data_IF_139163420313
#
_entry.id   IF_139163420313
#
_cell.length_a   1.000
_cell.length_b   1.000
_cell.length_c   1.000
_cell.angle_alpha   90.00
_cell.angle_beta   90.00
_cell.angle_gamma   90.00
#
_symmetry.space_group_name_H-M   'P 1'
#
loop_
_entity.id
_entity.type
_entity.pdbx_description
1 polymer ?
#
# COMPACT_ATOMS: atom_id res chain seq x y z
N UNK A 1 4.22 -39.13 -8.90
CA UNK A 1 5.11 -38.57 -8.08
C UNK A 1 5.42 -37.54 -8.64
N UNK A 2 5.61 -36.30 -7.67
CA UNK A 2 5.97 -35.42 -8.51
C UNK A 2 5.02 -33.72 -8.46
N UNK A 3 5.03 -32.79 -7.88
CA UNK A 3 6.02 -32.44 -7.11
C UNK A 3 4.72 -31.16 -6.03
N UNK A 4 4.73 -31.19 -4.58
CA UNK A 4 3.77 -30.92 -3.50
C UNK A 4 4.74 -29.23 -3.88
N UNK A 5 4.19 -27.83 -3.74
CA UNK A 5 4.60 -26.52 -4.06
C UNK A 5 5.21 -26.21 -2.81
N UNK A 6 6.53 -26.24 -2.66
CA UNK A 6 7.26 -25.34 -1.53
C UNK A 6 7.06 -23.65 -1.04
N UNK A 7 6.40 -24.22 0.19
CA UNK A 7 5.95 -22.99 0.42
C UNK A 7 7.39 -22.06 1.09
N UNK A 8 7.88 -20.88 0.40
CA UNK A 8 8.93 -20.25 1.34
C UNK A 8 8.59 -19.68 2.54
N UNK A 9 9.17 -19.78 3.40
CA UNK A 9 8.85 -19.58 5.22
C UNK A 9 9.22 -17.85 4.72
N UNK A 10 8.27 -17.08 4.96
CA UNK A 10 8.51 -15.61 5.10
C UNK A 10 7.69 -14.57 4.42
N UNK A 11 6.30 -14.90 3.64
CA UNK A 11 5.45 -14.56 3.24
C UNK A 11 3.99 -14.84 3.95
N UNK A 12 3.70 -14.03 5.08
CA UNK A 12 2.01 -13.42 5.51
C UNK A 12 1.59 -13.76 4.31
N UNK A 13 0.16 -14.40 4.18
CA UNK A 13 -0.94 -14.47 3.19
C UNK A 13 -1.26 -12.81 3.90
N UNK A 14 -1.90 -11.59 2.55
CA UNK A 14 -2.05 -10.02 2.46
C UNK A 14 -3.37 -10.14 2.43
N UNK A 15 -3.82 -10.06 3.94
CA UNK A 15 -5.39 -10.17 3.90
C UNK A 15 -6.28 -9.34 2.99
N UNK A 16 -7.69 -9.81 3.08
CA UNK A 16 -8.51 -8.71 2.62
C UNK A 16 -8.91 -7.54 3.54
N UNK A 17 -9.16 -6.56 2.88
CA UNK A 17 -9.63 -5.25 3.11
C UNK A 17 -10.70 -4.75 2.70
N UNK A 18 -11.84 -5.05 3.25
CA UNK A 18 -13.30 -5.23 2.63
C UNK A 18 -13.90 -3.16 3.03
N UNK A 19 -14.55 -2.84 2.39
CA UNK A 19 -14.86 -1.83 2.13
C UNK A 19 -15.61 -0.73 3.13
N UNK A 20 -16.70 -1.14 3.72
CA UNK A 20 -17.67 -0.45 4.57
C UNK A 20 -17.34 0.02 5.45
N UNK A 21 -16.40 -0.76 6.08
CA UNK A 21 -15.39 -0.23 7.61
C UNK A 21 -14.23 -0.84 7.26
N UNK A 22 -13.25 -0.44 7.52
CA UNK A 22 -11.72 -0.96 7.85
C UNK A 22 -12.35 -2.33 8.44
N UNK A 23 -12.86 -3.12 8.22
CA UNK A 23 -13.73 -4.38 9.29
C UNK A 23 -12.67 -5.16 9.81
N UNK A 24 -11.44 -5.47 9.11
CA UNK A 24 -10.21 -6.22 9.34
C UNK A 24 -8.99 -5.35 10.24
N UNK A 25 -9.56 -3.85 10.68
CA UNK A 25 -8.54 -2.93 10.66
C UNK A 25 -8.98 -1.64 11.24
N UNK A 26 -8.05 -0.82 11.04
CA UNK A 26 -8.11 0.95 11.27
C UNK A 26 -7.45 1.65 10.51
N UNK A 27 -7.72 2.67 10.05
CA UNK A 27 -7.06 3.26 9.20
C UNK A 27 -7.64 4.25 8.69
N UNK A 28 -7.23 5.47 7.39
CA UNK A 28 -7.67 6.42 6.97
C UNK A 28 -7.86 6.01 5.21
N UNK A 29 -9.05 6.31 4.43
CA UNK A 29 -9.22 6.25 3.69
C UNK A 29 -9.85 7.45 2.57
N UNK A 30 -9.20 7.88 1.52
CA UNK A 30 -9.13 9.00 0.33
C UNK A 30 -10.09 8.43 -0.43
N UNK A 31 -10.90 8.30 -1.82
CA UNK A 31 -11.05 7.79 -3.16
C UNK A 31 -10.45 9.29 -3.94
N UNK A 32 -10.40 9.17 -5.65
CA UNK A 32 -10.04 9.82 -6.42
C UNK A 32 -11.15 9.25 -7.39
N UNK A 33 -11.92 10.29 -7.34
CA UNK A 33 -13.17 10.04 -8.58
C UNK A 33 -13.14 10.08 -10.19
N UNK A 34 -12.15 9.17 -10.70
CA UNK A 34 -11.07 9.14 -11.45
C UNK A 34 -11.26 7.43 -12.36
N UNK A 35 -11.35 7.85 -13.50
CA UNK A 35 -11.27 6.24 -14.39
C UNK A 35 -9.66 6.08 -15.35
N UNK A 36 -8.72 7.16 -14.73
CA UNK A 36 -7.83 6.85 -15.29
C UNK A 36 -6.72 5.58 -15.03
N UNK A 37 -5.63 5.67 -15.71
CA UNK A 37 -4.74 4.33 -15.97
C UNK A 37 -3.72 4.51 -15.43
N UNK A 38 -3.13 5.61 -15.05
CA UNK A 38 -1.83 5.69 -14.42
C UNK A 38 -2.12 6.69 -13.24
N UNK A 39 -1.58 6.72 -12.33
CA UNK A 39 -1.18 6.94 -10.96
C UNK A 39 -0.16 7.36 -10.53
N UNK A 40 0.67 8.63 -10.36
CA UNK A 40 1.57 8.93 -9.61
C UNK A 40 1.34 9.56 -8.46
N UNK A 41 2.31 9.37 -7.23
CA UNK A 41 2.46 10.22 -6.35
C UNK A 41 3.78 10.11 -5.24
N UNK A 42 4.11 10.64 -4.67
CA UNK A 42 5.59 10.44 -3.14
C UNK A 42 4.71 10.36 -2.50
N UNK A 43 5.20 9.69 -1.81
CA UNK A 43 4.61 8.41 -0.32
C UNK A 43 5.72 8.82 0.19
N UNK A 44 5.49 10.19 1.85
CA UNK A 44 6.58 10.33 2.88
C UNK A 44 5.96 9.24 3.81
N UNK A 45 7.47 8.45 3.71
CA UNK A 45 7.36 7.54 5.22
C UNK A 45 7.27 8.19 6.02
N UNK A 46 6.67 7.14 7.44
CA UNK A 46 6.58 7.54 8.70
C UNK A 46 8.13 7.88 9.40
N UNK A 47 8.96 8.28 9.74
CA UNK A 47 9.91 8.34 10.61
C UNK A 47 9.96 7.92 12.12
N UNK A 48 9.21 7.84 12.23
CA UNK A 48 8.97 6.77 13.71
C UNK A 48 7.53 5.91 13.51
N UNK A 49 7.56 4.67 13.91
CA UNK A 49 6.53 3.48 14.04
C UNK A 49 6.42 3.09 15.59
N UNK A 50 5.07 3.44 15.71
CA UNK A 50 4.15 2.44 17.11
C UNK A 50 3.60 1.69 16.46
N UNK A 51 3.61 0.55 15.68
CA UNK A 51 2.46 -0.45 15.94
C UNK A 51 2.66 -1.73 16.68
N UNK A 52 1.42 -2.59 17.09
CA UNK A 52 1.48 -3.91 17.69
C UNK A 52 -0.20 -4.28 17.25
N UNK A 53 0.16 -5.57 17.07
CA UNK A 53 -1.35 -6.35 17.17
C UNK A 53 -1.50 -6.25 15.90
N UNK A 54 -1.42 -5.85 14.51
CA UNK A 54 -1.54 -5.58 13.19
C UNK A 54 -0.23 -5.67 12.41
N UNK A 55 -0.66 -5.54 10.87
CA UNK A 55 0.45 -5.20 10.22
C UNK A 55 0.14 -3.27 9.40
N UNK A 56 1.24 -2.93 9.52
CA UNK A 56 0.87 -1.29 8.73
C UNK A 56 0.96 -1.13 7.50
N UNK A 57 0.15 -0.60 6.62
CA UNK A 57 -0.13 -0.46 5.25
C UNK A 57 0.35 0.86 4.76
N UNK A 58 0.41 1.53 4.29
CA UNK A 58 0.46 2.84 2.84
C UNK A 58 0.40 2.48 1.84
N UNK A 59 -0.74 2.24 0.92
CA UNK A 59 -1.24 2.05 0.00
C UNK A 59 -1.68 2.96 -1.07
N UNK A 60 -2.16 2.95 -2.01
CA UNK A 60 -2.67 3.60 -3.43
C UNK A 60 -3.65 2.29 -3.53
N UNK A 61 -4.93 2.38 -4.82
CA UNK A 61 -5.25 1.39 -5.36
C UNK A 61 -6.40 1.61 -6.43
N UNK A 62 -7.10 0.80 -6.75
CA UNK A 62 -8.46 1.21 -7.41
C UNK A 62 -9.89 0.22 -7.29
N UNK A 63 -11.19 0.79 -7.25
CA UNK A 63 -11.85 0.01 -7.28
C UNK A 63 -12.38 -0.04 -8.60
N UNK A 64 -13.00 -1.28 -9.52
CA UNK A 64 -13.16 -1.47 -10.43
C UNK A 64 -13.91 -2.83 -11.30
N UNK A 65 -13.57 -3.23 -12.28
CA UNK A 65 -13.59 -4.72 -12.59
C UNK A 65 -12.84 -5.78 -11.49
N UNK A 66 -11.87 -5.40 -10.89
CA UNK A 66 -11.27 -5.74 -9.35
C UNK A 66 -11.14 -4.59 -8.74
N UNK A 67 -10.94 -5.22 -7.29
CA UNK A 67 -10.14 -4.04 -6.38
C UNK A 67 -8.76 -4.49 -6.18
N UNK A 68 -8.31 -3.73 -5.87
CA UNK A 68 -6.46 -3.30 -6.37
C UNK A 68 -6.16 -2.92 -4.95
N UNK A 69 -5.23 -3.30 -4.03
CA UNK A 69 -4.37 -2.59 -3.24
C UNK A 69 -2.59 -2.75 -3.41
N UNK A 70 -2.56 -1.62 -3.52
CA UNK A 70 -0.80 -1.52 -4.09
C UNK A 70 -0.24 -0.77 -3.44
N UNK A 71 1.16 -1.05 -3.24
CA UNK A 71 1.92 -0.26 -2.23
C UNK A 71 3.01 -0.77 -1.35
N UNK A 72 2.95 -0.29 -0.03
CA UNK A 72 3.77 -0.97 0.93
C UNK A 72 3.33 -1.26 2.07
N UNK A 73 3.84 -2.36 2.46
CA UNK A 73 3.92 -2.76 3.92
C UNK A 73 5.01 -2.46 4.80
N UNK A 74 4.17 -2.89 6.28
CA UNK A 74 5.72 -2.31 7.34
C UNK A 74 6.23 -3.62 7.52
N UNK A 75 7.39 -3.67 7.67
CA UNK A 75 7.66 -4.96 8.35
C UNK A 75 8.79 -4.93 9.32
N UNK A 76 7.97 -4.97 10.95
CA UNK A 76 8.69 -4.30 12.14
C UNK A 76 9.72 -5.20 12.57
N UNK A 77 9.68 -6.43 11.95
CA UNK A 77 11.25 -7.09 12.09
C UNK A 77 12.45 -6.44 11.53
N UNK A 78 12.54 -6.08 10.70
CA UNK A 78 13.48 -5.05 9.67
C UNK A 78 13.96 -3.62 9.63
N UNK A 79 12.27 -3.41 10.50
CA UNK A 79 11.89 -1.99 10.78
C UNK A 79 12.44 -1.35 8.95
N UNK A 80 11.16 -1.45 8.34
CA UNK A 80 11.62 -1.30 6.57
C UNK A 80 10.29 -1.16 6.27
N UNK A 81 9.89 -0.62 4.95
CA UNK A 81 8.64 -0.68 4.21
C UNK A 81 9.17 -1.49 2.62
N UNK A 82 8.19 -2.34 2.55
CA UNK A 82 8.57 -3.06 1.23
C UNK A 82 7.36 -3.14 0.49
N UNK A 83 7.51 -3.23 -0.85
CA UNK A 83 5.91 -3.46 -1.78
C UNK A 83 5.13 -4.41 -1.44
N UNK A 84 3.93 -4.75 -1.66
CA UNK A 84 3.11 -5.34 -1.20
C UNK A 84 1.80 -5.13 -2.29
N UNK A 85 1.12 -5.90 -3.30
CA UNK A 85 0.22 -6.21 -4.35
C UNK A 85 -0.45 -6.72 -4.32
N UNK A 86 -1.65 -6.36 -4.16
CA UNK A 86 -2.93 -7.47 -4.70
C UNK A 86 -4.40 -7.01 -5.39
N UNK A 87 -4.76 -7.76 -6.64
CA UNK A 87 -5.66 -7.20 -7.24
C UNK A 87 -6.25 -8.64 -7.65
N UNK A 88 -7.73 -8.47 -7.07
CA UNK A 88 -8.56 -9.21 -6.39
C UNK A 88 -8.35 -9.94 -5.84
N UNK A 89 -8.52 -11.24 -6.45
CA UNK A 89 -8.29 -12.68 -5.46
C UNK A 89 -6.60 -12.74 -5.42
N UNK A 90 -6.06 -12.28 -6.56
CA UNK A 90 -4.12 -12.35 -6.83
C UNK A 90 -3.49 -11.67 -6.09
N UNK A 91 -2.65 -12.12 -5.18
CA UNK A 91 -1.56 -11.97 -4.19
C UNK A 91 -0.32 -12.26 -4.48
N UNK A 92 0.20 -13.45 -5.58
CA UNK A 92 1.11 -13.02 -6.11
C UNK A 92 1.67 -12.24 -7.23
N UNK A 93 3.21 -12.09 -6.16
CA UNK A 93 3.97 -10.34 -6.66
C UNK A 93 5.08 -11.11 -7.62
N UNK A 94 5.32 -10.85 -9.28
CA UNK A 94 6.57 -11.25 -9.82
C UNK A 94 7.21 -9.36 -9.62
N UNK A 95 8.44 -9.48 -8.93
CA UNK A 95 9.61 -9.00 -9.18
C UNK A 95 10.06 -9.03 -10.32
N UNK A 96 10.04 -7.72 -11.00
CA UNK A 96 10.68 -7.30 -12.52
C UNK A 96 12.02 -6.90 -12.28
N UNK A 97 12.30 -6.32 -10.98
CA UNK A 97 13.32 -5.55 -10.92
C UNK A 97 13.63 -4.98 -9.24
N UNK A 98 14.98 -5.25 -8.93
CA UNK A 98 15.27 -4.45 -7.26
C UNK A 98 14.58 -5.62 -6.05
N UNK A 99 14.43 -6.53 -6.59
CA UNK A 99 14.15 -7.69 -5.30
C UNK A 99 15.60 -7.95 -4.10
N UNK A 100 16.44 -7.96 -4.61
CA UNK A 100 17.72 -7.96 -3.53
C UNK A 100 17.77 -6.49 -2.57
N UNK A 101 17.37 -5.47 -3.30
CA UNK A 101 17.37 -4.45 -2.79
C UNK A 101 16.65 -3.70 -1.70
N UNK A 102 15.17 -4.24 -2.08
CA UNK A 102 13.57 -4.05 -1.61
C UNK A 102 12.88 -5.11 -1.02
N UNK A 103 13.47 -6.24 -0.76
CA UNK A 103 12.73 -7.46 -0.07
C UNK A 103 13.55 -8.12 0.64
N UNK A 104 12.92 -9.19 1.42
CA UNK A 104 13.46 -9.95 2.46
C UNK A 104 14.09 -9.39 3.74
N UNK A 105 15.13 -8.67 3.85
CA UNK A 105 15.64 -7.97 4.99
C UNK A 105 16.26 -6.53 4.72
N UNK A 106 15.99 -6.41 3.43
CA UNK A 106 15.88 -4.78 3.20
C UNK A 106 14.17 -4.01 2.71
N UNK A 107 14.43 -2.98 2.45
CA UNK A 107 13.32 -2.62 2.18
C UNK A 107 13.06 -0.69 2.10
N UNK A 108 12.25 0.24 2.15
CA UNK A 108 12.73 1.51 1.93
C UNK A 108 13.08 1.74 3.42
N UNK A 109 13.93 2.89 3.38
CA UNK A 109 14.16 3.13 5.53
C UNK A 109 12.89 4.42 5.72
N UNK A 110 12.53 4.36 7.15
CA UNK A 110 11.36 4.88 7.60
C UNK A 110 12.09 6.55 7.76
N UNK A 111 11.48 7.31 7.61
CA UNK A 111 11.48 8.70 7.22
C UNK A 111 11.89 8.68 5.75
N UNK A 112 12.39 8.19 5.01
CA UNK A 112 12.19 8.50 3.57
C UNK A 112 11.04 9.05 2.87
N UNK A 113 11.69 9.68 1.78
CA UNK A 113 10.03 9.69 0.40
C UNK A 113 10.53 8.33 -0.59
N UNK A 114 9.35 7.78 -0.78
CA UNK A 114 9.19 7.18 -1.91
C UNK A 114 8.17 7.22 -2.79
N UNK A 115 8.90 7.62 -4.52
CA UNK A 115 7.90 7.76 -6.14
C UNK A 115 7.39 6.36 -6.50
N UNK A 116 5.89 6.62 -5.90
CA UNK A 116 5.23 5.64 -6.39
C UNK A 116 4.38 5.64 -7.84
N UNK A 117 4.55 4.72 -8.88
CA UNK A 117 3.76 4.66 -10.04
C UNK A 117 3.33 3.20 -10.18
N UNK A 118 1.55 3.25 -10.27
CA UNK A 118 0.86 2.53 -10.83
C UNK A 118 0.25 2.55 -12.05
N UNK A 119 0.15 1.25 -13.07
CA UNK A 119 -0.33 1.12 -14.18
C UNK A 119 -1.09 -0.40 -13.83
N UNK A 120 -3.19 0.46 -14.03
CA UNK A 120 -3.30 -0.38 -13.68
C UNK A 120 -3.75 -1.65 -14.46
N UNK A 121 -3.03 -1.84 -16.33
CA UNK A 121 -2.90 -2.51 -17.05
C UNK A 121 -1.67 -2.15 -17.77
N UNK A 122 -0.78 -3.17 -17.95
CA UNK A 122 0.37 -2.48 -18.81
C UNK A 122 0.70 -4.05 -19.57
N UNK A 123 0.18 -4.09 -20.62
CA UNK A 123 0.57 -5.59 -21.22
C UNK A 123 -0.13 -6.43 -20.90
N UNK A 124 -1.51 -6.36 -19.81
CA UNK A 124 -2.09 -7.61 -19.44
C UNK A 124 -1.79 -7.43 -17.82
N UNK A 125 -0.99 -6.92 -17.62
CA UNK A 125 -0.04 -6.99 -16.13
C UNK A 125 -0.80 -5.80 -15.58
N UNK A 126 -1.15 -5.47 -13.63
CA UNK A 126 -0.89 -4.51 -12.87
C UNK A 126 0.60 -4.63 -12.46
N UNK A 127 1.19 -3.40 -12.79
CA UNK A 127 2.57 -2.64 -12.48
C UNK A 127 2.37 -1.79 -11.41
N UNK A 128 3.72 -1.84 -10.14
CA UNK A 128 3.61 -1.05 -9.46
C UNK A 128 5.48 -0.81 -9.43
N UNK A 129 6.01 0.85 -9.96
CA UNK A 129 7.16 0.99 -9.56
C UNK A 129 7.82 1.94 -8.34
N UNK A 130 8.51 1.32 -7.84
CA UNK A 130 8.70 2.19 -6.44
C UNK A 130 9.93 3.11 -6.43
N UNK A 131 10.75 4.04 -6.80
CA UNK A 131 11.58 4.52 -6.31
C UNK A 131 12.17 5.46 -4.82
N UNK A 132 13.38 4.55 -4.61
CA UNK A 132 13.50 5.70 -3.01
C UNK A 132 14.66 4.82 -2.45
N UNK A 133 15.07 4.60 -1.29
CA UNK A 133 15.86 4.73 -0.48
C UNK A 133 16.00 3.51 0.62
N UNK A 134 16.73 2.16 0.35
CA UNK A 134 17.39 1.56 0.98
C UNK A 134 17.73 1.71 2.40
N UNK A 135 16.88 0.48 3.49
CA UNK A 135 17.75 1.02 5.01
C UNK A 135 19.34 0.67 4.87
N UNK A 136 20.13 0.21 3.64
CA UNK A 136 21.46 0.14 3.53
C UNK A 136 22.37 1.59 2.95
N UNK A 137 21.14 2.38 2.12
CA UNK A 137 21.60 3.41 2.10
C UNK A 137 21.47 3.58 0.32
N UNK A 138 20.66 2.69 -0.46
CA UNK A 138 20.96 2.55 -1.46
C UNK A 138 19.86 3.06 -2.09
N UNK A 139 20.11 3.75 -3.21
CA UNK A 139 18.85 4.40 -3.81
C UNK A 139 19.00 4.28 -5.21
N UNK A 140 17.19 3.43 -5.62
CA UNK A 140 17.04 2.73 -6.95
C UNK A 140 15.56 2.44 -6.87
N UNK A 141 15.28 1.97 -7.63
CA UNK A 141 13.63 1.43 -7.76
C UNK A 141 13.84 -0.40 -7.68
N UNK A 142 12.08 -0.76 -7.60
CA UNK A 142 11.79 -1.90 -7.34
C UNK A 142 10.11 -1.82 -8.24
N UNK A 143 10.55 -2.81 -9.45
CA UNK A 143 9.55 -2.74 -10.08
C UNK A 143 8.85 -4.30 -9.96
N UNK A 144 7.67 -4.17 -9.39
CA UNK A 144 6.68 -5.18 -9.12
C UNK A 144 5.41 -5.89 -10.57
N UNK A 145 4.76 -6.68 -10.21
CA UNK A 145 3.66 -6.88 -10.76
C UNK A 145 2.63 -8.06 -10.15
N UNK A 146 1.11 -7.96 -10.58
CA UNK A 146 0.46 -8.94 -10.35
C UNK A 146 0.08 -9.44 -12.19
N UNK A 147 0.92 -10.23 -12.58
CA UNK A 147 0.29 -10.66 -14.18
C UNK A 147 -0.61 -11.19 -14.34
N UNK A 148 -1.38 -11.10 -15.64
CA UNK A 148 -2.68 -11.18 -16.43
C UNK A 148 -4.03 -10.73 -15.39
N UNK A 149 -3.71 -9.84 -14.99
CA UNK A 149 -4.80 -9.10 -14.31
C UNK A 149 -5.84 -8.70 -14.76
N UNK A 150 -5.27 -7.97 -15.78
CA UNK A 150 -6.46 -7.91 -17.63
C UNK A 150 -7.23 -6.85 -16.89
N UNK A 151 -6.83 -5.53 -15.90
CA UNK A 151 -7.85 -4.60 -15.74
C UNK A 151 -8.49 -3.75 -16.66
N UNK A 152 -9.71 -3.95 -17.20
CA UNK A 152 -10.45 -2.76 -18.10
C UNK A 152 -10.95 -1.89 -17.46
N UNK A 153 -12.17 -2.02 -16.52
CA UNK A 153 -12.44 -0.44 -16.41
C UNK A 153 -11.75 -0.19 -14.56
N UNK A 154 -11.74 0.97 -14.52
CA UNK A 154 -11.54 1.45 -12.97
C UNK A 154 -12.74 2.65 -12.89
N UNK A 155 -13.72 2.29 -11.50
CA UNK A 155 -14.93 3.52 -11.25
C UNK A 155 -13.95 4.95 -10.00
N UNK A 156 -12.96 4.52 -9.67
CA UNK A 156 -11.92 5.09 -8.80
C UNK A 156 -10.74 4.45 -8.16
N UNK A 157 -10.21 5.37 -7.95
CA UNK A 157 -8.90 5.13 -7.20
C UNK A 157 -9.03 5.34 -5.72
N UNK A 158 -7.78 4.98 -4.93
CA UNK A 158 -8.38 4.86 -3.59
C UNK A 158 -6.64 5.15 -2.57
N UNK A 159 -6.68 6.25 -1.70
CA UNK A 159 -5.20 6.36 -0.94
C UNK A 159 -5.70 5.65 0.58
N UNK A 160 -4.85 4.74 0.91
CA UNK A 160 -4.79 4.82 2.65
C UNK A 160 -3.69 4.58 3.35
N UNK A 161 -4.23 4.59 4.44
CA UNK A 161 -3.14 4.32 5.72
C UNK A 161 -3.56 3.79 6.56
N UNK A 162 -3.20 2.41 6.87
CA UNK A 162 -4.29 1.35 7.86
C UNK A 162 -2.97 0.74 8.44
N UNK A 163 -3.54 -0.03 9.66
CA UNK A 163 -3.48 -0.93 10.53
C UNK A 163 -4.65 -2.45 10.14
N UNK A 164 -4.32 -3.33 9.50
CA UNK A 164 -4.95 -4.34 9.39
C UNK A 164 -4.52 -5.62 10.44
N UNK A 165 -5.67 -6.54 10.69
CA UNK A 165 -5.34 -7.79 11.92
C UNK A 165 -5.93 -8.75 10.78
N UNK A 166 -5.90 -10.07 10.95
CA UNK A 166 -6.37 -11.48 10.32
C UNK A 166 -7.82 -11.53 10.51
N UNK A 167 -8.22 -10.91 11.70
CA UNK A 167 -9.95 -11.87 11.79
C UNK A 167 -10.22 -10.06 12.68
N UNK A 168 -11.46 -9.92 12.49
CA UNK A 168 -12.34 -8.62 13.45
C UNK A 168 -12.04 -8.27 14.63
N UNK A 169 -11.93 -10.08 15.16
CA UNK A 169 -12.11 -10.46 16.65
C UNK A 169 -10.69 -8.99 17.80
N UNK A 170 -9.52 -9.03 16.76
CA UNK A 170 -8.51 -8.60 16.96
C UNK A 170 -7.83 -7.17 17.18
N UNK A 171 -9.53 -6.49 16.52
CA UNK A 171 -9.40 -5.17 15.90
C UNK A 171 -9.12 -4.26 16.82
N UNK A 172 -9.66 -4.50 17.99
CA UNK A 172 -9.41 -4.23 19.49
C UNK A 172 -8.70 -3.85 20.25
N UNK A 173 -7.69 -4.86 19.85
CA UNK A 173 -6.30 -4.62 20.10
C UNK A 173 -5.23 -4.35 19.72
N UNK A 174 -5.57 -3.59 18.49
CA UNK A 174 -4.68 -2.35 17.30
C UNK A 174 -4.09 -1.52 18.16
N UNK A 175 -2.81 -1.70 18.46
CA UNK A 175 -2.48 0.08 19.00
C UNK A 175 -1.51 0.29 17.50
N UNK A 176 -1.43 2.20 17.61
CA UNK A 176 -0.72 2.64 16.10
C UNK A 176 -0.59 3.96 16.26
N UNK A 177 0.47 4.67 16.28
CA UNK A 177 1.32 5.68 16.20
C UNK A 177 2.10 6.02 15.24
N UNK A 178 1.75 6.50 13.28
CA UNK A 178 2.55 6.94 12.67
C UNK A 178 1.16 7.88 11.44
N UNK A 179 2.55 8.93 10.81
CA UNK A 179 2.09 9.54 9.99
C UNK A 179 2.53 9.59 8.53
N UNK A 180 1.42 9.80 7.69
CA UNK A 180 2.60 9.32 6.22
C UNK A 180 1.69 10.62 5.18
N UNK A 181 2.65 11.28 4.51
CA UNK A 181 1.86 11.99 3.33
C UNK A 181 2.12 11.47 2.22
N UNK A 182 0.94 11.44 1.27
CA UNK A 182 0.81 11.25 -0.39
C UNK A 182 0.78 13.11 -0.86
N UNK A 183 1.75 13.13 -2.22
CA UNK A 183 1.94 14.16 -2.25
C UNK A 183 2.26 13.98 -4.13
N UNK A 184 2.31 15.37 -4.72
CA UNK A 184 2.05 15.32 -6.07
C UNK A 184 1.00 14.07 -6.95
N UNK A 185 0.04 14.21 -6.05
CA UNK A 185 -1.18 12.92 -6.13
C UNK A 185 -1.47 13.49 -8.23
N UNK A 186 -0.86 12.32 -9.02
CA UNK A 186 -1.77 13.00 -10.13
C UNK A 186 -2.01 11.01 -11.24
N UNK A 187 -3.09 11.74 -11.78
CA UNK A 187 -4.10 10.63 -12.73
C UNK A 187 -3.74 10.65 -14.32
N UNK A 188 -3.29 10.24 -14.90
CA UNK A 188 -3.03 10.03 -16.26
C UNK A 188 -2.06 11.78 -16.37
N UNK A 189 -1.10 11.80 -15.51
CA UNK A 189 -0.39 13.38 -15.95
C UNK A 189 -1.13 14.40 -15.47
N UNK A 190 -2.62 14.19 -15.28
CA UNK A 190 -3.37 15.38 -14.38
C UNK A 190 -3.30 15.62 -13.04
N UNK A 191 -3.25 16.55 -12.24
CA UNK A 191 -3.04 16.66 -10.87
C UNK A 191 -4.68 16.36 -10.45
N UNK A 192 -4.80 15.70 -9.44
CA UNK A 192 -6.19 15.26 -8.84
C UNK A 192 -6.64 15.60 -7.22
N UNK A 193 -7.23 16.06 -7.36
CA UNK A 193 -7.60 16.57 -5.69
C UNK A 193 -8.21 15.14 -4.84
N UNK A 194 -7.78 14.69 -3.95
CA UNK A 194 -8.73 13.52 -3.39
C UNK A 194 -10.11 13.77 -2.94
N UNK A 195 -11.16 12.65 -2.15
CA UNK A 195 -12.11 13.26 -1.38
C UNK A 195 -11.75 12.41 -0.14
N UNK A 196 -11.94 13.29 0.87
CA UNK A 196 -11.94 12.63 2.27
C UNK A 196 -13.18 11.23 2.49
N UNK A 197 -12.98 9.98 2.78
CA UNK A 197 -14.00 9.10 3.00
C UNK A 197 -13.91 8.56 4.34
N UNK A 198 -13.25 7.55 4.37
CA UNK A 198 -13.10 6.90 5.95
C UNK A 198 -12.49 8.09 6.84
N UNK A 199 -12.39 7.83 8.02
CA UNK A 199 -11.70 8.44 9.68
C UNK A 199 -11.78 7.14 10.54
N UNK A 200 -10.98 6.30 10.56
CA UNK A 200 -10.96 5.12 11.48
C UNK A 200 -10.03 4.93 12.69
N UNK A 201 -10.04 5.75 13.96
CA UNK A 201 -8.80 5.99 14.22
C UNK A 201 -7.77 6.84 13.88
N UNK A 202 -7.58 7.97 12.82
CA UNK A 202 -6.75 8.48 11.80
C UNK A 202 -7.72 9.46 11.64
N UNK A 203 -6.36 10.35 11.53
CA UNK A 203 -7.06 12.10 11.03
C UNK A 203 -6.82 12.43 9.37
N UNK A 204 -7.46 12.27 8.40
CA UNK A 204 -7.22 12.87 7.22
C UNK A 204 -7.39 14.30 6.51
N UNK A 205 -6.30 14.60 6.02
CA UNK A 205 -6.28 16.00 5.52
C UNK A 205 -5.72 16.16 4.24
N UNK A 206 -6.67 16.48 3.56
CA UNK A 206 -6.68 17.21 2.23
C UNK A 206 -6.12 18.22 1.79
N UNK A 207 -5.21 18.74 1.03
CA UNK A 207 -4.63 19.75 0.77
C UNK A 207 -4.37 19.98 -1.09
N UNK A 208 -5.36 20.54 -2.17
CA UNK A 208 -5.33 20.31 -3.57
C UNK A 208 -4.75 18.44 -3.40
N UNK A 209 -3.77 18.57 -4.08
CA UNK A 209 -2.98 17.08 -4.73
C UNK A 209 -2.38 16.59 -3.88
N UNK A 210 -2.33 16.45 -2.30
CA UNK A 210 -1.96 16.43 -1.44
C UNK A 210 -3.29 15.68 -0.35
N UNK A 211 -2.37 14.86 0.63
CA UNK A 211 -2.72 13.88 1.60
C UNK A 211 -2.25 13.19 2.59
N UNK A 212 -2.61 13.94 4.09
CA UNK A 212 -1.89 14.04 5.48
C UNK A 212 -2.94 12.57 5.95
N UNK A 213 -2.24 12.03 6.09
CA UNK A 213 -3.11 10.75 6.99
C UNK A 213 -2.36 10.46 8.38
N UNK A 214 -2.96 10.73 9.55
CA UNK A 214 -2.18 9.86 11.14
C UNK A 214 -3.19 8.89 11.71
N UNK A 215 -2.43 7.63 11.97
CA UNK A 215 -3.26 6.46 12.48
C UNK A 215 -2.74 6.98 14.20
N UNK A 216 -3.64 7.04 14.74
CA UNK A 216 -3.59 6.94 16.29
C UNK A 216 -4.59 6.60 16.78
N UNK A 217 -3.82 5.39 17.57
CA UNK A 217 -4.90 4.15 18.34
C UNK A 217 -3.92 4.12 19.71
N UNK A 218 -4.07 5.09 20.73
CA UNK A 218 -3.48 4.44 21.92
C UNK A 218 -3.69 3.82 23.20
N UNK A 219 -4.85 3.92 22.81
CA UNK A 219 -6.03 2.96 24.00
C UNK A 219 -6.76 2.34 23.46
N UNK A 220 -7.34 1.34 24.14
CA UNK A 220 -8.81 0.69 24.45
C UNK A 220 -10.03 1.48 24.07
#
# INVERSE_FOLDING_TARGET
MGTLPVSIPGLSQTQEIEAAQLSKGIGGRTYINSNGSILVTKIQLPSTMSVSNGTAYIYSGFTGSKEADIGLQYSSTYNVWKPTMKVGANNQETYIEGKDDFTYTKGFKPGSTVQMTIYKNLNGHTRATFWGTNNVGYTGRIITEIQNSNIGSVTKWKLLSTVAVTDDIYRKDIRANFSTRFTDITLDNRAVTPVVDTQDFTKVQVSGNTVNMQVLKTTN
#
